data_IF_315581928657
#
_entry.id   IF_315581928657
#
_cell.length_a   1.000
_cell.length_b   1.000
_cell.length_c   1.000
_cell.angle_alpha   90.00
_cell.angle_beta   90.00
_cell.angle_gamma   90.00
#
_symmetry.space_group_name_H-M   'P 1'
#
loop_
_entity.id
_entity.type
_entity.pdbx_description
1 polymer ?
#
# COMPACT_ATOMS: atom_id res chain seq x y z
N UNK A 1 -17.60 -10.37 36.72
CA UNK A 1 -18.18 -9.80 35.48
C UNK A 1 -17.38 -9.30 34.95
N UNK A 2 -16.28 -8.28 35.20
CA UNK A 2 -14.52 -7.63 34.64
C UNK A 2 -14.25 -8.43 33.81
N UNK A 3 -13.70 -9.83 33.97
CA UNK A 3 -13.42 -11.18 33.57
C UNK A 3 -14.15 -11.26 31.63
N UNK A 4 -15.50 -11.18 32.21
CA UNK A 4 -16.27 -11.64 31.16
C UNK A 4 -16.38 -10.88 29.91
N UNK A 5 -16.08 -8.87 30.47
CA UNK A 5 -16.12 -8.01 30.04
C UNK A 5 -14.62 -7.96 28.69
N UNK A 6 -13.61 -8.32 29.22
CA UNK A 6 -12.52 -8.30 28.68
C UNK A 6 -12.19 -9.78 27.73
N UNK A 7 -12.87 -10.28 28.15
CA UNK A 7 -13.19 -11.85 27.01
C UNK A 7 -14.17 -11.40 25.80
N UNK A 8 -15.08 -10.40 25.93
CA UNK A 8 -15.79 -10.18 24.61
C UNK A 8 -14.97 -8.93 23.63
N UNK A 9 -14.19 -8.79 24.80
CA UNK A 9 -13.23 -6.81 23.89
C UNK A 9 -12.31 -7.92 23.35
N UNK A 10 -11.31 -8.76 23.95
CA UNK A 10 -10.92 -9.87 23.14
C UNK A 10 -11.07 -10.33 22.08
N UNK A 11 -12.16 -10.78 21.77
CA UNK A 11 -12.96 -12.00 21.09
C UNK A 11 -13.79 -10.59 20.02
N UNK A 12 -13.87 -9.65 20.18
CA UNK A 12 -14.40 -8.26 19.34
C UNK A 12 -13.04 -7.93 18.35
N UNK A 13 -11.77 -8.23 19.04
CA UNK A 13 -10.27 -7.17 18.82
C UNK A 13 -9.90 -8.35 17.65
N UNK A 14 -10.20 -10.10 17.54
CA UNK A 14 -9.86 -10.97 17.04
C UNK A 14 -10.71 -11.19 15.70
N UNK A 15 -11.96 -10.66 15.36
CA UNK A 15 -12.29 -10.89 14.41
C UNK A 15 -12.27 -9.64 13.43
N UNK A 16 -11.15 -8.68 13.55
CA UNK A 16 -10.60 -7.76 12.94
C UNK A 16 -9.42 -7.96 11.94
N UNK A 17 -8.64 -9.13 12.06
CA UNK A 17 -7.75 -9.24 11.50
C UNK A 17 -8.00 -8.98 9.96
N UNK A 18 -8.15 -7.69 9.60
CA UNK A 18 -8.08 -7.66 8.19
C UNK A 18 -6.86 -8.06 7.74
N UNK A 19 -6.27 -8.48 6.43
CA UNK A 19 -5.15 -8.83 6.08
C UNK A 19 -4.35 -7.91 6.25
N UNK A 20 -3.28 -8.01 6.83
CA UNK A 20 -2.37 -6.87 6.31
C UNK A 20 -1.50 -7.55 4.87
N UNK A 21 -1.83 -7.17 4.47
CA UNK A 21 -1.57 -6.65 2.63
C UNK A 21 0.34 -6.09 3.36
N UNK A 22 1.45 -6.83 3.59
CA UNK A 22 2.71 -6.78 3.45
C UNK A 22 2.62 -5.23 2.38
N UNK A 23 2.88 -4.30 2.47
CA UNK A 23 3.79 -3.67 1.31
C UNK A 23 4.69 -4.86 0.32
N UNK A 24 4.26 -5.08 -1.01
CA UNK A 24 4.91 -6.17 -1.56
C UNK A 24 6.39 -5.81 -1.59
N UNK A 25 7.29 -6.65 -2.42
CA UNK A 25 8.61 -6.18 -2.81
C UNK A 25 9.13 -4.70 -2.46
N UNK A 26 8.04 -3.38 -2.70
CA UNK A 26 8.38 -2.47 -2.18
C UNK A 26 8.87 -2.22 -0.72
N UNK A 27 10.12 -1.53 -0.51
CA UNK A 27 10.58 -1.40 0.56
C UNK A 27 11.01 0.20 0.84
N UNK A 28 10.95 0.86 1.83
CA UNK A 28 11.25 1.96 2.19
C UNK A 28 12.72 2.28 2.10
N UNK A 29 13.31 2.43 1.53
CA UNK A 29 15.07 2.93 1.81
C UNK A 29 15.29 3.97 1.99
N UNK A 30 15.83 4.83 2.99
CA UNK A 30 16.62 6.35 2.62
C UNK A 30 15.47 7.40 2.20
N UNK A 31 14.32 6.59 1.86
CA UNK A 31 13.35 7.64 1.12
C UNK A 31 12.90 7.74 0.24
N UNK A 32 13.56 6.57 -0.14
CA UNK A 32 13.37 5.66 -1.85
C UNK A 32 12.64 4.27 -1.54
N UNK A 33 11.57 3.97 -2.40
CA UNK A 33 10.51 2.99 -2.59
C UNK A 33 11.60 1.87 -3.60
N UNK A 34 12.49 0.90 -3.00
CA UNK A 34 13.14 -0.02 -3.34
C UNK A 34 12.37 -1.08 -3.62
N UNK A 35 11.96 -1.49 -5.33
CA UNK A 35 11.35 -2.69 -5.53
C UNK A 35 12.58 -3.90 -6.37
N UNK A 36 12.63 -5.30 -5.92
CA UNK A 36 13.64 -6.27 -6.54
C UNK A 36 12.58 -6.38 -7.46
N UNK A 37 13.33 -6.77 -8.91
CA UNK A 37 13.16 -7.29 -9.93
C UNK A 37 14.24 -8.67 -10.32
N UNK A 38 13.90 -9.46 -9.95
CA UNK A 38 15.25 -10.96 -9.43
C UNK A 38 16.39 -10.52 -8.66
N UNK A 39 17.40 -10.48 -8.77
CA UNK A 39 19.14 -10.18 -8.22
C UNK A 39 18.91 -8.79 -8.15
N UNK A 40 18.17 -7.57 -8.97
CA UNK A 40 18.52 -6.17 -9.53
C UNK A 40 17.11 -5.44 -8.72
N UNK A 41 17.16 -4.58 -8.47
CA UNK A 41 16.49 -3.43 -7.56
C UNK A 41 15.90 -2.30 -8.77
N UNK A 42 15.17 -1.65 -8.66
CA UNK A 42 14.35 -0.94 -8.90
C UNK A 42 13.58 0.18 -7.91
N UNK A 43 13.55 1.44 -8.45
CA UNK A 43 12.78 2.49 -7.69
C UNK A 43 11.35 2.66 -8.18
N UNK A 44 10.23 2.93 -7.52
CA UNK A 44 9.26 3.05 -7.94
C UNK A 44 9.07 4.45 -7.06
N UNK A 45 8.29 5.69 -8.11
CA UNK A 45 8.41 6.62 -7.62
C UNK A 45 7.01 7.34 -8.18
N UNK A 46 5.19 7.76 -7.41
CA UNK A 46 4.44 7.81 -8.27
C UNK A 46 4.46 9.96 -7.47
N UNK A 47 4.30 11.08 -8.86
CA UNK A 47 4.23 12.16 -8.27
C UNK A 47 2.93 13.14 -9.17
N UNK A 48 2.19 13.68 -8.33
CA UNK A 48 0.94 14.19 -8.67
C UNK A 48 1.03 15.86 -8.74
N UNK A 49 1.96 16.52 -9.89
CA UNK A 49 2.19 17.76 -10.07
C UNK A 49 1.38 18.70 -9.74
N UNK A 50 -0.16 18.40 -10.18
CA UNK A 50 -1.55 19.63 -9.89
C UNK A 50 -1.48 19.37 -8.37
N UNK A 51 -1.56 18.83 -7.69
CA UNK A 51 -2.12 18.52 -6.03
C UNK A 51 -0.66 18.40 -5.11
N UNK A 52 0.36 18.37 -5.48
CA UNK A 52 1.58 17.66 -4.24
C UNK A 52 2.92 17.98 -5.60
N UNK A 53 3.86 18.35 -4.80
CA UNK A 53 5.16 18.10 -5.13
C UNK A 53 5.81 17.00 -4.81
N UNK A 54 5.30 16.75 -3.62
CA UNK A 54 5.65 15.10 -2.97
C UNK A 54 5.69 13.89 -3.48
N UNK A 55 6.74 12.63 -3.41
CA UNK A 55 7.20 11.54 -3.92
C UNK A 55 6.28 10.33 -3.30
N UNK A 56 5.51 10.10 -3.96
CA UNK A 56 4.31 8.67 -3.39
C UNK A 56 5.14 7.13 -4.05
N UNK A 57 5.06 6.42 -2.93
CA UNK A 57 5.66 4.99 -3.39
C UNK A 57 4.43 4.01 -3.54
N UNK A 58 3.57 3.54 -2.89
CA UNK A 58 2.56 2.42 -2.40
C UNK A 58 1.12 3.45 -2.61
N UNK A 59 1.51 4.55 -1.79
CA UNK A 59 0.09 5.21 -1.34
C UNK A 59 0.08 6.26 -2.15
N UNK A 60 -0.58 6.35 -3.17
CA UNK A 60 -0.65 7.66 -3.77
C UNK A 60 -2.41 8.20 -3.59
N UNK A 61 -2.09 10.02 -3.13
CA UNK A 61 -3.33 10.34 -1.79
C UNK A 61 -4.27 10.63 -2.94
N UNK A 62 -4.47 11.12 -3.95
CA UNK A 62 -5.76 11.40 -4.81
C UNK A 62 -5.86 10.56 -6.42
N UNK A 63 -7.36 10.98 -6.80
CA UNK A 63 -7.22 10.39 -7.67
C UNK A 63 -6.95 11.33 -9.06
N UNK A 64 -6.81 10.78 -10.06
CA UNK A 64 -6.46 11.92 -11.16
C UNK A 64 -4.52 11.95 -11.91
N UNK A 65 -4.60 12.87 -12.78
CA UNK A 65 -3.09 12.83 -13.24
C UNK A 65 -1.95 12.57 -12.54
N UNK A 66 -1.07 11.35 -12.66
CA UNK A 66 0.03 11.04 -12.06
C UNK A 66 1.08 10.38 -12.84
N UNK A 67 2.23 11.19 -12.49
CA UNK A 67 3.64 10.32 -13.28
C UNK A 67 3.93 9.23 -12.67
N UNK A 68 4.30 7.69 -12.91
CA UNK A 68 5.04 7.07 -12.58
C UNK A 68 6.40 7.49 -12.85
N UNK A 69 7.33 7.02 -12.49
CA UNK A 69 8.93 6.81 -12.75
C UNK A 69 9.38 5.41 -11.96
N UNK A 70 10.10 4.45 -13.34
CA UNK A 70 10.61 3.76 -12.59
C UNK A 70 11.75 3.47 -12.95
N UNK A 71 13.15 3.64 -11.82
CA UNK A 71 14.25 3.71 -12.11
C UNK A 71 15.40 2.65 -11.84
N UNK A 72 16.24 2.08 -13.00
CA UNK A 72 17.27 1.05 -12.65
C UNK A 72 18.49 0.94 -11.74
N UNK A 73 18.27 0.83 -10.85
CA UNK A 73 19.66 0.62 -9.81
C UNK A 73 20.96 0.23 -10.30
N UNK A 74 20.65 -0.76 -11.34
CA UNK A 74 21.48 -1.96 -12.15
C UNK A 74 21.90 -1.57 -13.00
N UNK A 75 22.80 -1.97 -14.19
CA UNK A 75 23.38 -1.43 -15.86
C UNK A 75 21.94 -2.72 -16.22
N UNK A 76 22.10 -3.80 -15.60
CA UNK A 76 21.78 -4.92 -16.59
C UNK A 76 20.09 -5.18 -17.09
N UNK A 77 19.47 -4.27 -15.80
CA UNK A 77 18.06 -3.99 -16.09
C UNK A 77 17.75 -2.72 -17.39
N UNK A 78 18.94 -1.86 -17.55
CA UNK A 78 19.11 -1.27 -18.32
C UNK A 78 19.25 -1.97 -20.29
N UNK A 79 19.81 -3.00 -20.50
CA UNK A 79 20.31 -3.66 -21.42
C UNK A 79 18.81 -4.72 -21.72
N UNK A 80 17.99 -5.28 -20.46
CA UNK A 80 17.08 -6.08 -20.41
C UNK A 80 15.40 -4.80 -21.52
N UNK A 81 14.88 -5.87 -21.87
CA UNK A 81 13.54 -5.45 -22.46
C UNK A 81 12.67 -5.22 -20.97
N UNK A 82 12.33 -4.41 -21.11
CA UNK A 82 11.20 -3.67 -19.87
C UNK A 82 10.13 -3.45 -20.08
N UNK A 83 8.89 -4.22 -19.26
CA UNK A 83 7.72 -4.55 -20.04
C UNK A 83 6.86 -4.19 -18.68
N UNK A 84 5.70 -2.87 -18.68
CA UNK A 84 5.26 -2.87 -17.07
C UNK A 84 3.84 -2.66 -17.83
N UNK A 85 2.62 -3.27 -16.95
CA UNK A 85 1.61 -3.38 -17.14
C UNK A 85 0.90 -2.68 -15.27
N UNK A 86 -0.25 -1.60 -15.57
CA UNK A 86 -0.79 -1.49 -14.18
C UNK A 86 -1.80 -2.61 -14.22
N UNK A 87 -2.40 -2.80 -13.54
CA UNK A 87 -3.72 -3.69 -13.51
C UNK A 87 -4.53 -3.50 -12.26
N UNK A 88 -5.93 -2.98 -11.95
CA UNK A 88 -7.11 -2.92 -10.98
C UNK A 88 -6.79 -4.39 -10.27
N UNK A 89 -6.63 -4.25 -8.66
CA UNK A 89 -6.30 -5.01 -7.77
C UNK A 89 -8.10 -5.20 -7.24
N UNK A 90 -8.77 -6.09 -7.99
CA UNK A 90 -10.02 -6.14 -7.68
C UNK A 90 -10.22 -7.51 -6.74
N UNK A 91 -9.15 -8.06 -6.32
CA UNK A 91 -9.11 -9.14 -5.66
C UNK A 91 -9.20 -10.69 -6.34
N UNK A 92 -8.82 -10.59 -7.48
CA UNK A 92 -8.19 -11.68 -8.60
C UNK A 92 -7.75 -12.94 -7.68
N UNK A 93 -7.51 -13.75 -8.07
CA UNK A 93 -6.53 -15.10 -7.67
C UNK A 93 -5.01 -15.00 -8.47
N UNK A 94 -5.19 -14.59 -9.43
CA UNK A 94 -4.01 -14.59 -10.67
C UNK A 94 -4.23 -12.96 -11.00
N UNK A 95 -3.29 -12.22 -11.43
CA UNK A 95 -2.75 -11.06 -11.83
C UNK A 95 -2.98 -10.93 -12.90
N UNK A 96 -3.14 -12.52 -13.67
CA UNK A 96 -3.36 -12.70 -14.99
C UNK A 96 -4.83 -13.12 -15.34
N UNK A 97 -5.54 -13.03 -14.51
CA UNK A 97 -7.39 -13.38 -14.80
C UNK A 97 -7.92 -12.38 -15.13
N UNK A 98 -8.61 -12.25 -16.20
CA UNK A 98 -9.25 -11.19 -16.98
C UNK A 98 -8.15 -10.16 -16.72
N UNK A 99 -6.76 -10.31 -17.77
CA UNK A 99 -5.80 -9.60 -17.63
C UNK A 99 -6.15 -8.36 -18.56
N UNK A 100 -6.80 -7.98 -19.24
CA UNK A 100 -6.90 -7.24 -20.46
C UNK A 100 -8.16 -6.20 -20.08
N UNK A 101 -9.44 -6.87 -19.26
CA UNK A 101 -10.64 -6.09 -18.57
C UNK A 101 -9.90 -5.16 -17.78
N UNK A 102 -8.38 -6.27 -16.67
CA UNK A 102 -8.78 -5.17 -15.67
C UNK A 102 -7.10 -3.93 -15.55
N UNK A 103 -6.34 -4.35 -17.15
CA UNK A 103 -5.68 -3.09 -17.49
C UNK A 103 -5.67 -1.70 -17.51
N UNK A 104 -4.83 -0.84 -16.95
CA UNK A 104 -5.29 0.30 -16.46
C UNK A 104 -4.16 1.12 -17.64
N UNK A 105 -3.01 0.45 -17.29
CA UNK A 105 -2.00 0.91 -18.87
C UNK A 105 -1.33 0.15 -18.97
N UNK A 106 -0.65 0.03 -19.97
CA UNK A 106 0.27 -1.11 -20.74
C UNK A 106 1.43 -0.78 -21.35
N UNK A 107 2.66 -0.89 -21.45
CA UNK A 107 4.15 -0.72 -21.94
C UNK A 107 4.57 -1.81 -22.33
N UNK A 108 4.62 -1.94 -23.51
CA UNK A 108 5.38 -3.30 -24.51
C UNK A 108 6.83 -3.06 -24.32
N UNK A 109 7.19 -4.42 -24.36
CA UNK A 109 8.70 -5.05 -23.87
C UNK A 109 9.89 -3.53 -24.59
N UNK A 110 10.76 -3.36 -23.90
CA UNK A 110 11.36 -2.13 -24.60
C UNK A 110 12.88 -1.73 -23.72
N UNK A 111 13.61 -1.65 -24.44
CA UNK A 111 14.76 -0.76 -23.55
C UNK A 111 14.76 0.34 -23.45
N UNK A 112 15.46 0.46 -21.69
CA UNK A 112 15.44 1.91 -21.34
C UNK A 112 16.88 2.15 -21.39
N UNK A 113 17.67 2.26 -21.84
CA UNK A 113 19.17 3.13 -22.06
C UNK A 113 19.41 3.95 -21.04
N UNK A 114 18.54 4.65 -20.61
CA UNK A 114 18.38 5.60 -19.75
C UNK A 114 18.64 4.97 -18.02
N UNK A 115 17.86 3.88 -17.67
CA UNK A 115 17.67 3.11 -16.69
C UNK A 115 16.43 3.95 -16.78
N UNK A 116 15.52 4.54 -16.70
CA UNK A 116 14.40 5.03 -16.26
C UNK A 116 13.19 4.61 -17.46
N UNK A 117 12.12 4.03 -16.75
CA UNK A 117 10.52 4.24 -17.68
C UNK A 117 10.07 4.70 -16.51
N UNK A 118 9.71 5.90 -17.56
CA UNK A 118 8.46 7.01 -16.94
C UNK A 118 7.04 6.77 -17.92
N UNK A 119 6.17 7.25 -17.15
CA UNK A 119 4.71 7.29 -17.93
C UNK A 119 3.74 8.22 -17.30
N UNK A 120 3.20 8.48 -17.81
CA UNK A 120 1.74 9.88 -17.56
C UNK A 120 0.41 8.60 -17.72
N UNK A 121 -0.17 8.70 -16.53
CA UNK A 121 -1.31 8.10 -16.95
C UNK A 121 -2.75 8.80 -15.71
N UNK A 122 -3.99 9.20 -15.90
CA UNK A 122 -4.86 9.65 -14.91
C UNK A 122 -5.67 8.24 -14.67
N UNK A 123 -5.70 8.33 -13.04
CA UNK A 123 -6.58 7.57 -12.62
C UNK A 123 -8.05 8.08 -12.16
N UNK A 124 -9.35 7.55 -12.93
CA UNK A 124 -10.61 8.17 -12.68
C UNK A 124 -10.93 7.74 -11.16
N UNK A 125 -10.46 6.84 -10.95
CA UNK A 125 -11.21 6.53 -9.84
C UNK A 125 -9.84 6.32 -9.02
N UNK A 126 -10.87 6.14 -7.39
CA UNK A 126 -9.76 5.96 -6.36
C UNK A 126 -9.78 4.27 -6.28
N UNK A 127 -8.62 3.36 -5.35
CA UNK A 127 -9.00 1.75 -6.01
C UNK A 127 -7.36 1.50 -5.28
N UNK A 128 -7.29 0.14 -5.43
CA UNK A 128 -6.17 -0.74 -5.54
C UNK A 128 -5.38 -1.45 -6.69
N UNK A 129 -4.23 -1.29 -7.35
CA UNK A 129 -3.89 -1.07 -8.26
C UNK A 129 -2.60 -2.28 -8.00
N UNK A 130 -1.89 -3.10 -9.11
CA UNK A 130 -0.86 -3.76 -9.11
C UNK A 130 0.03 -3.72 -10.36
N UNK A 131 1.05 -2.79 -9.86
CA UNK A 131 2.38 -2.43 -11.23
C UNK A 131 2.65 -4.06 -11.41
N UNK A 132 2.95 -4.43 -12.65
CA UNK A 132 3.58 -6.17 -12.99
C UNK A 132 4.53 -5.34 -14.03
N UNK A 133 5.67 -5.54 -13.35
CA UNK A 133 7.22 -4.88 -14.21
C UNK A 133 7.39 -6.55 -14.83
N UNK A 134 8.30 -6.75 -16.01
CA UNK A 134 9.09 -7.76 -16.67
C UNK A 134 10.00 -7.43 -17.01
N UNK A 135 11.10 -7.86 -16.38
CA UNK A 135 12.72 -7.23 -17.51
C UNK A 135 13.23 -8.85 -18.18
N UNK A 136 13.15 -8.99 -19.66
CA UNK A 136 13.49 -10.31 -20.04
C UNK A 136 15.20 -10.21 -21.34
N UNK A 137 15.82 -10.69 -20.85
CA UNK A 137 17.29 -10.21 -21.66
C UNK A 137 17.03 -10.53 -23.07
N UNK A 138 17.94 -10.10 -23.90
CA UNK A 138 17.39 -10.36 -25.55
C UNK A 138 18.01 -11.71 -25.90
N UNK A 139 18.42 -12.77 -25.44
CA UNK A 139 18.35 -13.98 -25.79
C UNK A 139 17.38 -14.81 -24.69
N UNK A 140 17.14 -14.47 -23.75
CA UNK A 140 15.64 -14.86 -23.44
C UNK A 140 16.25 -15.44 -21.77
N UNK A 141 17.40 -15.50 -22.02
CA UNK A 141 17.91 -16.84 -20.87
C UNK A 141 17.92 -16.38 -19.48
N UNK A 142 17.23 -15.08 -19.28
CA UNK A 142 17.15 -14.40 -18.21
C UNK A 142 15.36 -13.80 -18.32
N UNK A 143 14.72 -13.96 -17.24
CA UNK A 143 13.33 -13.48 -17.28
C UNK A 143 13.06 -12.86 -15.51
N UNK A 144 12.87 -11.68 -15.57
CA UNK A 144 12.27 -11.57 -13.96
C UNK A 144 11.25 -10.70 -14.06
N UNK A 145 10.25 -11.02 -12.95
CA UNK A 145 8.73 -10.60 -12.64
C UNK A 145 9.09 -9.74 -11.10
N UNK A 146 8.14 -8.86 -11.04
CA UNK A 146 7.92 -8.21 -9.66
C UNK A 146 6.77 -7.75 -9.89
N UNK A 147 6.23 -8.20 -8.95
CA UNK A 147 4.85 -7.14 -8.48
C UNK A 147 4.20 -6.44 -7.66
N UNK A 148 3.87 -5.24 -7.94
CA UNK A 148 4.06 -3.95 -6.63
C UNK A 148 2.61 -3.36 -6.14
N UNK A 149 2.29 -3.69 -5.27
CA UNK A 149 0.89 -3.39 -4.58
C UNK A 149 0.69 -1.85 -4.55
N UNK A 150 0.27 -1.10 -5.06
CA UNK A 150 0.23 0.40 -4.79
C UNK A 150 -1.39 0.85 -4.54
N UNK A 151 -1.84 1.78 -4.24
CA UNK A 151 -3.33 2.08 -3.78
C UNK A 151 -3.14 4.06 -4.59
N UNK A 152 -4.26 3.96 -4.91
CA UNK A 152 -4.50 5.99 -5.50
C UNK A 152 -5.92 6.05 -4.57
N UNK A 153 -5.68 7.67 -4.22
CA UNK A 153 -7.23 8.07 -3.47
C UNK A 153 -7.62 7.65 -1.79
N UNK A 154 -7.16 6.44 -1.72
CA UNK A 154 -7.41 5.65 -0.31
C UNK A 154 -6.93 6.33 1.06
N UNK A 155 -5.41 7.42 0.82
CA UNK A 155 -4.75 7.47 2.13
C UNK A 155 -5.44 8.12 2.96
N UNK A 156 -6.65 9.12 2.58
CA UNK A 156 -7.32 9.39 3.51
C UNK A 156 -8.50 8.95 4.47
N UNK A 157 -9.09 7.67 3.68
CA UNK A 157 -10.07 7.04 4.34
C UNK A 157 -9.13 6.23 5.11
N UNK A 158 -8.17 5.68 5.07
CA UNK A 158 -6.85 4.99 6.01
C UNK A 158 -6.49 5.76 6.94
N UNK A 159 -6.08 7.06 6.86
CA UNK A 159 -6.11 8.13 8.29
C UNK A 159 -7.34 8.33 9.09
N UNK A 160 -8.16 8.06 8.81
CA UNK A 160 -9.44 8.59 9.19
C UNK A 160 -9.95 7.59 10.43
N UNK A 161 -9.73 6.80 9.40
CA UNK A 161 -10.12 4.96 10.26
C UNK A 161 -9.28 4.80 11.00
N UNK A 162 -8.07 5.20 11.15
CA UNK A 162 -7.13 5.05 12.15
C UNK A 162 -7.35 5.97 13.35
N UNK A 163 -8.10 7.35 12.89
CA UNK A 163 -7.76 8.16 13.72
C UNK A 163 -9.31 7.77 14.86
N UNK A 164 -10.15 7.62 14.14
CA UNK A 164 -11.32 6.38 14.72
C UNK A 164 -11.19 5.44 15.81
N UNK A 165 -10.42 4.59 15.26
CA UNK A 165 -10.15 3.72 15.72
C UNK A 165 -9.18 4.03 17.06
N UNK A 166 -8.11 4.93 17.40
CA UNK A 166 -7.75 5.22 18.35
C UNK A 166 -8.59 6.24 19.29
N UNK A 167 -9.43 7.14 18.31
CA UNK A 167 -10.30 8.12 19.50
C UNK A 167 -11.18 7.20 20.51
N UNK A 168 -11.71 5.77 19.47
CA UNK A 168 -12.36 4.73 20.64
C UNK A 168 -11.71 3.88 21.65
N UNK A 169 -10.59 3.97 21.17
CA UNK A 169 -9.95 2.91 22.63
C UNK A 169 -9.42 4.27 23.59
N UNK A 170 -9.30 5.51 23.39
CA UNK A 170 -8.96 6.41 24.06
C UNK A 170 -10.28 6.49 25.17
N UNK A 171 -11.66 7.04 24.88
CA UNK A 171 -12.85 6.90 24.98
C UNK A 171 -12.81 5.52 26.13
N UNK A 172 -12.81 4.32 25.75
CA UNK A 172 -12.81 3.27 26.51
C UNK A 172 -12.12 3.47 27.61
N UNK A 173 -10.56 3.64 26.85
CA UNK A 173 -9.73 3.73 28.31
C UNK A 173 -9.90 4.93 29.13
N UNK A 174 -10.54 6.26 29.17
CA UNK A 174 -11.10 7.28 29.62
C UNK A 174 -11.86 6.80 30.87
N UNK A 175 -13.36 5.74 30.07
CA UNK A 175 -14.32 5.48 30.74
C UNK A 175 -14.05 4.29 31.67
N UNK A 176 -13.20 3.59 31.33
CA UNK A 176 -12.56 2.88 32.84
C UNK A 176 -11.38 3.64 33.72
N UNK A 177 -11.07 4.21 33.09
CA UNK A 177 -10.51 4.88 34.44
C UNK A 177 -11.18 5.83 35.25
N UNK A 178 -12.26 6.65 34.61
CA UNK A 178 -13.22 7.91 35.30
C UNK A 178 -13.91 6.68 36.05
N UNK A 179 -14.52 5.42 35.50
CA UNK A 179 -15.47 4.58 36.83
C UNK A 179 -14.26 4.40 37.97
N UNK A 180 -13.37 3.76 37.83
CA UNK A 180 -12.17 3.58 38.68
C UNK A 180 -11.79 4.81 39.79
N UNK A 181 -11.56 5.63 38.90
CA UNK A 181 -11.02 6.98 40.43
C UNK A 181 -12.57 7.48 40.81
N UNK A 182 -13.55 7.40 40.33
CA UNK A 182 -15.31 8.30 40.80
C UNK A 182 -16.07 7.35 41.44
N UNK A 183 -16.49 6.19 40.97
CA UNK A 183 -17.47 5.34 41.12
C UNK A 183 -17.38 4.42 41.66
N UNK A 184 -15.83 3.63 41.51
CA UNK A 184 -15.52 2.60 42.81
C UNK A 184 -14.88 2.83 44.19
N UNK A 185 -14.42 4.05 44.36
CA UNK A 185 -13.76 4.53 45.35
C UNK A 185 -15.22 5.20 46.11
N UNK A 186 -15.82 5.73 45.39
CA UNK A 186 -16.87 6.41 46.46
C UNK A 186 -18.28 5.53 46.57
N UNK A 187 -18.05 4.54 46.04
CA UNK A 187 -18.76 2.72 46.35
C UNK A 187 -18.16 2.55 47.79
N UNK A 188 -16.75 2.11 47.79
CA UNK A 188 -15.47 2.09 48.97
C UNK A 188 -15.68 2.72 50.42
N UNK A 189 -15.84 3.97 49.98
CA UNK A 189 -16.52 4.87 50.86
C UNK A 189 -16.83 4.14 52.47
N UNK A 190 -16.37 4.47 53.27
CA UNK A 190 -17.57 3.74 54.58
C UNK A 190 -18.55 4.49 54.83
N UNK A 191 -20.19 3.95 54.94
CA UNK A 191 -21.06 5.09 55.21
C UNK A 191 -21.32 5.68 56.78
N UNK A 192 -21.09 6.56 57.40
CA UNK A 192 -20.46 6.87 58.45
C UNK A 192 -22.67 7.00 59.33
#
# INVERSE_FOLDING_TARGET
>A
MIMRFFAVLLFAAAGWVTQAHAHGDVGINQGQCLMKLGPDTMTFTGYQPQKSREQFCDDIPDAGPTIITLDAQQDELRDMNLEMRVVRDVGQKDDTENLEANTEYYSPPKKYKSGTLTFEHVFPQEGKFIGLVKAKSDDGAKEYVARFPFSVGLTQSREITIAVFFAGLALVGFGLWYKNQFIDKKKSAPKA
#
